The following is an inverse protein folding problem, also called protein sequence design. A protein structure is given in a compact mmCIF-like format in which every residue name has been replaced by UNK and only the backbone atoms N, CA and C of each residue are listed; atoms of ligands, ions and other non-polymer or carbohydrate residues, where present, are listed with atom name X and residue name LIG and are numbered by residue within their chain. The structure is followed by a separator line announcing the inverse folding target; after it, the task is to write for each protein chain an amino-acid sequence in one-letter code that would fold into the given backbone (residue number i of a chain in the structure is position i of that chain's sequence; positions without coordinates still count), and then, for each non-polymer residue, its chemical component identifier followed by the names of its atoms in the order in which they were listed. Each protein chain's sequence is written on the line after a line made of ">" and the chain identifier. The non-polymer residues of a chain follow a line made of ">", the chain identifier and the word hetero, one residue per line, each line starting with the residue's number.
data_IF_900056249306
#
_entry.id   IF_900056249306
#
_cell.length_a   1.000
_cell.length_b   1.000
_cell.length_c   1.000
_cell.angle_alpha   90.00
_cell.angle_beta   90.00
_cell.angle_gamma   90.00
#
_symmetry.space_group_name_H-M   'P 1'
#
loop_
_entity.id
_entity.type
_entity.pdbx_description
1 polymer ?
#
# COMPACT_ATOMS: atom_id res chain seq x y z
N UNK A 1 -3.85 38.38 19.57
CA UNK A 1 -3.02 39.67 19.92
C UNK A 1 -1.77 38.42 19.94
N UNK A 2 -1.37 38.93 18.31
CA UNK A 2 0.45 39.06 18.31
C UNK A 2 0.80 40.44 19.21
N UNK A 3 2.02 40.29 19.62
CA UNK A 3 3.56 39.76 19.42
C UNK A 3 4.51 39.29 20.85
N UNK A 4 5.05 38.98 20.61
CA UNK A 4 6.59 38.93 21.09
C UNK A 4 7.56 37.88 20.48
N UNK A 5 7.87 38.77 19.43
CA UNK A 5 9.50 39.10 18.75
C UNK A 5 9.72 40.46 18.78
N UNK A 6 10.53 41.25 19.83
CA UNK A 6 11.74 41.91 19.62
C UNK A 6 12.24 42.40 21.09
N UNK A 7 13.77 41.44 21.02
CA UNK A 7 14.57 42.11 22.07
C UNK A 7 15.82 41.15 21.85
N UNK A 8 16.54 40.95 21.44
CA UNK A 8 18.14 40.89 21.47
C UNK A 8 18.60 40.71 20.10
N UNK A 9 19.16 42.47 19.52
CA UNK A 9 20.54 42.24 18.78
C UNK A 9 21.34 43.51 19.33
N UNK A 10 22.24 42.95 19.84
CA UNK A 10 23.50 43.29 20.59
C UNK A 10 24.62 42.50 20.82
N UNK A 11 25.26 41.75 19.90
CA UNK A 11 26.60 41.16 20.54
C UNK A 11 27.18 40.79 19.27
N UNK A 12 27.57 42.35 18.52
CA UNK A 12 28.40 42.74 17.83
C UNK A 12 29.90 42.46 17.62
N UNK A 13 30.80 41.43 17.24
CA UNK A 13 32.21 41.29 16.84
C UNK A 13 32.96 41.02 18.00
N UNK A 14 32.96 40.16 18.19
CA UNK A 14 34.16 39.15 18.86
C UNK A 14 35.08 38.66 17.28
N UNK A 15 36.69 39.26 17.33
CA UNK A 15 37.40 38.45 16.14
C UNK A 15 37.77 36.85 16.64
N UNK A 16 37.59 36.26 15.59
CA UNK A 16 38.36 34.84 15.34
C UNK A 16 39.88 34.61 16.21
N UNK A 17 40.07 33.78 16.72
CA UNK A 17 41.05 33.93 17.77
C UNK A 17 41.38 32.39 17.69
N UNK A 18 42.21 31.45 17.05
CA UNK A 18 42.34 30.05 17.23
C UNK A 18 41.63 28.99 16.92
N UNK A 19 41.09 28.84 15.41
CA UNK A 19 41.53 27.45 14.56
C UNK A 19 42.97 26.85 14.95
N UNK A 20 43.20 26.30 16.27
CA UNK A 20 44.21 25.26 15.87
C UNK A 20 44.24 24.10 14.82
N UNK A 21 44.85 24.78 13.96
CA UNK A 21 44.95 23.65 12.47
C UNK A 21 45.88 22.50 12.48
N UNK A 22 45.35 21.30 13.14
CA UNK A 22 46.02 19.97 12.62
C UNK A 22 46.50 20.01 11.75
N UNK A 23 47.97 20.04 11.42
CA UNK A 23 47.96 20.26 9.87
C UNK A 23 47.61 18.98 9.18
N UNK A 24 47.67 19.39 7.95
CA UNK A 24 47.30 18.23 7.24
C UNK A 24 48.34 16.91 7.64
N UNK A 25 49.58 17.12 7.99
CA UNK A 25 50.69 16.47 8.22
C UNK A 25 50.53 15.30 9.78
N UNK A 26 49.64 15.84 10.49
CA UNK A 26 49.32 15.53 11.67
C UNK A 26 48.14 14.76 11.49
N UNK A 27 47.33 14.77 10.52
CA UNK A 27 45.62 14.11 10.22
C UNK A 27 46.29 12.94 9.13
N UNK A 28 47.99 12.86 8.24
CA UNK A 28 48.36 11.54 7.38
C UNK A 28 48.53 10.86 8.32
N UNK A 29 49.02 11.14 9.58
CA UNK A 29 49.54 10.10 10.19
C UNK A 29 48.78 9.49 11.32
N UNK A 30 47.26 9.67 11.03
CA UNK A 30 46.80 8.82 11.62
C UNK A 30 45.82 8.02 10.99
N UNK A 31 45.77 8.23 9.24
CA UNK A 31 45.45 7.44 8.60
C UNK A 31 46.55 6.49 8.30
N UNK A 32 45.47 5.04 7.96
CA UNK A 32 46.35 3.59 7.70
C UNK A 32 47.43 3.89 6.91
N UNK A 33 48.56 2.66 7.21
CA UNK A 33 49.76 2.96 5.98
C UNK A 33 49.07 2.63 4.67
N UNK A 34 48.74 1.85 4.32
CA UNK A 34 47.97 1.63 2.76
C UNK A 34 47.13 2.61 2.06
N UNK A 35 46.71 3.29 3.30
CA UNK A 35 46.01 4.91 2.53
C UNK A 35 46.84 5.96 2.53
N UNK A 36 48.11 6.01 3.43
CA UNK A 36 48.88 7.19 3.25
C UNK A 36 49.63 6.91 2.03
N UNK A 37 50.19 5.60 1.70
CA UNK A 37 50.64 5.57 0.01
C UNK A 37 50.44 5.24 -0.54
N UNK A 38 48.57 5.46 -0.85
CA UNK A 38 47.88 5.97 -1.72
C UNK A 38 48.04 7.57 -1.90
N UNK A 39 48.05 7.94 -0.88
CA UNK A 39 47.60 9.06 -0.87
C UNK A 39 48.89 9.65 -1.11
N UNK A 40 50.49 9.75 -1.25
CA UNK A 40 51.33 10.20 -1.11
C UNK A 40 51.87 9.68 -3.00
N UNK A 41 51.32 8.92 -3.64
CA UNK A 41 51.60 8.39 -4.70
C UNK A 41 50.57 9.20 -5.53
N UNK A 42 49.05 9.74 -5.12
CA UNK A 42 48.40 10.05 -6.20
C UNK A 42 48.60 12.11 -5.99
N UNK A 43 49.15 12.64 -4.76
CA UNK A 43 50.13 13.56 -4.63
C UNK A 43 51.21 14.30 -5.66
N UNK A 44 52.23 12.80 -6.03
CA UNK A 44 52.82 13.16 -6.88
C UNK A 44 52.84 13.50 -8.42
N UNK A 45 51.70 12.41 -8.66
CA UNK A 45 50.76 12.61 -9.69
C UNK A 45 49.67 14.41 -10.17
N UNK A 46 49.53 14.87 -9.22
CA UNK A 46 48.67 15.85 -9.08
C UNK A 46 49.59 17.28 -8.50
N UNK A 47 49.07 18.94 -9.18
CA UNK A 47 49.56 19.66 -8.68
C UNK A 47 49.43 20.38 -7.35
N UNK A 48 49.03 19.38 -6.34
CA UNK A 48 48.68 19.93 -4.85
C UNK A 48 49.68 19.30 -4.02
N UNK A 49 50.16 19.86 -3.05
CA UNK A 49 51.35 19.62 -2.48
C UNK A 49 50.32 19.26 -0.66
N UNK A 50 51.93 18.56 -0.60
CA UNK A 50 51.03 17.69 0.90
C UNK A 50 50.94 18.39 1.91
N UNK A 51 51.01 19.64 2.12
CA UNK A 51 51.15 21.12 2.56
C UNK A 51 49.95 21.73 2.82
N UNK A 52 49.12 21.42 1.14
CA UNK A 52 47.96 22.56 1.29
C UNK A 52 46.80 21.39 1.07
N UNK A 53 45.97 21.41 2.51
CA UNK A 53 44.89 20.88 2.13
C UNK A 53 43.63 21.66 1.87
N UNK A 54 43.72 22.44 1.29
CA UNK A 54 42.20 23.22 0.38
C UNK A 54 42.36 22.19 -1.00
N UNK A 55 43.98 22.58 -1.73
CA UNK A 55 44.02 21.78 -2.70
C UNK A 55 43.59 20.32 -3.00
N UNK A 56 44.15 19.33 -2.20
CA UNK A 56 43.71 18.09 -2.08
C UNK A 56 41.58 17.98 -1.53
N UNK A 57 41.48 18.87 -0.36
CA UNK A 57 39.83 19.11 -1.07
C UNK A 57 39.00 19.38 -1.70
N UNK A 58 39.49 20.08 -2.56
CA UNK A 58 38.57 20.84 -3.87
C UNK A 58 39.35 19.63 -4.99
N UNK A 59 40.10 19.24 -5.16
CA UNK A 59 40.66 18.38 -6.46
C UNK A 59 39.78 16.87 -6.65
N UNK A 60 38.66 17.05 -7.35
CA UNK A 60 37.75 16.15 -7.38
C UNK A 60 38.91 14.81 -8.32
N UNK A 61 39.86 15.21 -9.09
CA UNK A 61 40.53 13.39 -9.69
C UNK A 61 41.39 13.51 -8.67
N UNK A 62 41.96 13.55 -8.24
CA UNK A 62 42.63 13.47 -6.80
C UNK A 62 42.18 12.56 -5.75
N UNK A 63 40.91 13.28 -5.54
CA UNK A 63 40.32 12.47 -4.84
C UNK A 63 39.59 10.85 -5.02
N UNK A 64 39.29 10.81 -6.44
CA UNK A 64 39.15 9.84 -7.27
C UNK A 64 40.37 8.74 -7.27
N UNK A 65 41.27 9.37 -7.29
CA UNK A 65 42.84 8.08 -7.51
C UNK A 65 42.73 8.02 -6.39
N UNK A 66 42.68 8.67 -5.29
CA UNK A 66 43.08 8.34 -4.18
C UNK A 66 41.93 6.76 -3.58
N UNK A 67 40.82 7.22 -3.77
CA UNK A 67 39.65 6.47 -3.21
C UNK A 67 40.06 5.11 -3.87
N UNK A 68 40.01 5.15 -5.52
CA UNK A 68 40.35 4.13 -6.26
C UNK A 68 41.23 3.29 -5.73
N UNK A 69 42.56 3.69 -5.40
CA UNK A 69 43.59 3.00 -4.50
C UNK A 69 43.74 3.01 -3.34
N UNK A 70 42.76 3.20 -2.67
CA UNK A 70 42.33 2.90 -1.21
C UNK A 70 41.81 1.38 -1.25
N UNK A 71 40.73 1.51 -2.24
CA UNK A 71 39.58 0.84 -2.23
C UNK A 71 40.33 -0.68 -2.74
N UNK A 72 41.27 -0.53 -3.51
CA UNK A 72 42.26 -2.06 -3.91
C UNK A 72 42.92 -2.17 -2.99
N UNK A 73 43.88 -1.15 -1.97
CA UNK A 73 44.61 -1.46 -1.67
C UNK A 73 44.56 -1.59 0.14
N UNK A 74 43.60 -1.72 0.61
CA UNK A 74 43.08 -1.64 1.94
C UNK A 74 42.10 -1.89 2.03
N UNK A 75 41.82 -2.48 3.55
CA UNK A 75 40.55 -3.37 4.06
C UNK A 75 39.62 -2.30 3.83
N UNK A 76 37.99 -2.94 3.69
CA UNK A 76 37.04 -1.89 3.86
C UNK A 76 37.11 -1.09 5.19
N UNK A 77 37.45 -1.90 6.66
CA UNK A 77 37.33 -1.00 7.35
C UNK A 77 38.54 -0.03 7.31
N UNK A 78 39.80 0.04 6.82
CA UNK A 78 40.76 0.90 6.66
C UNK A 78 40.11 2.03 5.42
N UNK A 79 39.60 1.56 4.39
CA UNK A 79 39.13 2.44 3.55
C UNK A 79 37.99 3.20 4.56
N UNK A 80 37.39 3.04 5.12
CA UNK A 80 36.19 3.86 5.74
C UNK A 80 36.96 4.82 6.63
N UNK A 81 37.54 4.38 7.36
CA UNK A 81 38.18 5.02 8.89
C UNK A 81 38.92 6.16 7.65
N UNK A 82 39.23 5.88 6.56
CA UNK A 82 40.28 6.72 5.71
C UNK A 82 39.45 7.72 5.29
N UNK A 83 38.26 7.23 4.59
CA UNK A 83 37.36 8.44 3.91
C UNK A 83 36.56 9.02 4.97
N UNK A 84 36.29 8.84 6.38
CA UNK A 84 35.95 9.28 7.67
C UNK A 84 36.99 10.59 8.31
N UNK A 85 38.11 10.69 8.17
CA UNK A 85 39.18 11.26 8.60
C UNK A 85 39.24 12.32 7.20
N UNK A 86 39.47 11.38 5.85
CA UNK A 86 39.37 13.07 5.14
C UNK A 86 38.30 13.52 4.76
N UNK A 87 37.03 12.92 5.01
CA UNK A 87 35.81 13.88 5.14
C UNK A 87 35.83 14.80 6.38
N UNK A 88 36.48 14.35 7.52
CA UNK A 88 36.42 15.04 8.53
C UNK A 88 37.29 16.48 8.42
N UNK A 89 38.35 16.50 7.52
CA UNK A 89 39.21 16.83 7.28
C UNK A 89 38.81 18.31 6.74
N UNK A 90 38.43 17.68 5.25
CA UNK A 90 38.04 18.37 4.33
C UNK A 90 36.33 19.36 4.59
N UNK A 91 36.52 19.29 6.08
CA UNK A 91 35.01 19.57 6.25
C UNK A 91 33.52 19.12 5.53
N UNK A 92 33.10 18.37 5.23
CA UNK A 92 32.88 18.31 4.18
C UNK A 92 31.42 17.77 5.53
N UNK A 93 29.67 18.17 5.11
CA UNK A 93 29.08 18.48 5.24
C UNK A 93 28.42 16.99 5.40
N UNK A 94 28.19 16.77 7.33
CA UNK A 94 26.91 15.74 7.59
C UNK A 94 25.61 15.70 7.28
N UNK A 95 25.68 15.16 6.01
CA UNK A 95 23.98 14.15 5.56
C UNK A 95 23.21 13.50 6.92
N UNK A 96 21.86 13.95 7.03
CA UNK A 96 21.05 13.15 7.67
C UNK A 96 19.88 13.21 7.20
N UNK A 97 19.03 12.01 6.76
CA UNK A 97 17.57 12.39 6.24
C UNK A 97 16.94 11.52 7.57
N UNK A 98 17.40 11.18 8.64
CA UNK A 98 16.78 10.23 9.77
C UNK A 98 15.21 10.90 10.00
N UNK A 99 14.77 12.28 10.08
CA UNK A 99 13.74 12.51 10.62
C UNK A 99 12.72 12.62 9.60
N UNK A 100 13.11 12.51 8.49
CA UNK A 100 12.37 12.59 7.04
C UNK A 100 11.84 11.14 6.79
N UNK A 101 12.58 10.06 7.43
CA UNK A 101 12.20 8.70 7.11
C UNK A 101 11.48 8.26 8.66
N UNK A 102 11.70 8.88 9.57
CA UNK A 102 10.85 8.56 10.68
C UNK A 102 9.55 8.89 10.67
N UNK A 103 9.18 10.48 9.76
CA UNK A 103 7.92 10.88 9.68
C UNK A 103 7.35 10.07 8.55
N UNK A 104 8.05 9.78 7.67
CA UNK A 104 7.28 9.32 6.51
C UNK A 104 6.84 7.85 7.12
N UNK A 105 7.63 7.20 7.52
CA UNK A 105 7.14 5.65 8.19
C UNK A 105 5.99 5.58 8.64
N UNK A 106 6.20 6.85 10.48
CA UNK A 106 4.71 6.28 11.18
C UNK A 106 3.56 7.37 10.56
N UNK A 107 4.23 7.97 9.84
CA UNK A 107 2.64 8.68 9.19
C UNK A 107 1.97 7.87 7.87
N UNK A 108 2.72 7.01 7.50
CA UNK A 108 1.79 5.80 6.11
C UNK A 108 1.46 4.91 7.26
N UNK A 109 2.43 4.07 8.50
CA UNK A 109 1.76 3.18 9.08
C UNK A 109 -0.09 3.83 10.06
N UNK A 110 0.52 5.05 10.83
CA UNK A 110 -0.91 5.09 11.16
C UNK A 110 -2.18 5.38 10.21
N UNK A 111 -1.61 5.73 9.43
CA UNK A 111 -3.00 6.00 7.63
C UNK A 111 -3.29 4.72 7.31
N UNK A 112 -2.57 3.75 7.62
CA UNK A 112 -2.59 2.23 6.73
C UNK A 112 -3.48 1.33 8.03
N UNK A 113 -3.26 1.78 8.91
CA UNK A 113 -3.98 1.22 10.57
C UNK A 113 -5.03 1.88 10.99
N UNK A 114 -5.32 2.76 10.51
CA UNK A 114 -6.99 3.75 10.47
C UNK A 114 -7.64 3.02 9.37
N UNK A 115 -7.24 3.00 8.06
CA UNK A 115 -7.88 2.52 7.25
C UNK A 115 -8.64 1.04 7.35
N UNK A 116 -7.66 0.03 7.91
CA UNK A 116 -7.71 -1.14 8.66
C UNK A 116 -8.81 -1.01 9.64
N UNK A 117 -8.59 -0.78 10.60
CA UNK A 117 -9.28 -0.82 12.34
C UNK A 117 -10.74 0.53 11.41
N UNK A 118 -10.81 1.59 10.69
CA UNK A 118 -12.55 1.39 10.04
C UNK A 118 -12.75 0.47 8.95
N UNK A 119 -12.20 -0.48 8.49
CA UNK A 119 -12.95 -1.26 7.18
C UNK A 119 -13.48 -2.27 8.42
N UNK A 120 -12.44 -2.83 9.38
CA UNK A 120 -13.39 -3.92 10.26
C UNK A 120 -14.32 -3.49 11.38
N UNK A 121 -14.26 -2.34 11.77
CA UNK A 121 -15.01 -1.48 12.49
C UNK A 121 -16.31 -1.51 12.12
N UNK A 122 -16.09 -1.28 10.84
CA UNK A 122 -17.36 -0.78 10.03
C UNK A 122 -18.31 -2.15 9.66
N UNK A 123 -17.35 -3.42 9.31
CA UNK A 123 -17.68 -4.27 9.04
C UNK A 123 -18.70 -5.74 10.23
N UNK A 124 -17.32 -5.45 11.14
CA UNK A 124 -18.19 -5.75 12.43
C UNK A 124 -19.65 -4.91 13.17
N UNK A 125 -19.57 -3.97 13.14
CA UNK A 125 -20.80 -3.50 14.06
C UNK A 125 -21.83 -2.49 12.84
N UNK A 126 -21.61 -2.62 11.94
CA UNK A 126 -22.19 -1.77 10.87
C UNK A 126 -23.44 -2.84 9.49
N UNK A 127 -22.32 -3.82 9.29
CA UNK A 127 -22.72 -4.35 7.96
C UNK A 127 -23.51 -5.86 8.98
N UNK A 128 -23.52 -6.30 10.18
CA UNK A 128 -23.78 -7.62 10.13
C UNK A 128 -23.11 -8.73 9.80
N UNK A 129 -21.78 -8.68 9.07
CA UNK A 129 -21.80 -9.41 7.59
C UNK A 129 -19.98 -10.33 8.47
N UNK A 130 -20.54 -11.60 7.78
CA UNK A 130 -18.78 -12.37 7.91
C UNK A 130 -18.28 -11.57 7.56
N UNK A 131 -17.05 -11.80 7.99
CA UNK A 131 -15.43 -11.46 7.87
C UNK A 131 -15.22 -12.14 6.65
N UNK A 132 -14.79 -11.84 5.61
CA UNK A 132 -13.91 -12.48 4.69
C UNK A 132 -12.19 -12.93 4.62
N UNK A 133 -12.07 -13.83 4.09
CA UNK A 133 -10.79 -14.19 3.86
C UNK A 133 -9.53 -12.94 3.45
N UNK A 134 -10.44 -11.67 2.70
CA UNK A 134 -9.57 -10.13 2.12
C UNK A 134 -9.92 -9.33 3.79
N UNK A 135 -10.29 -9.86 4.81
CA UNK A 135 -10.23 -8.77 6.03
C UNK A 135 -9.42 -9.68 7.04
N UNK A 136 -9.05 -11.03 7.04
CA UNK A 136 -8.47 -11.74 7.84
C UNK A 136 -6.75 -11.41 7.10
N UNK A 137 -6.78 -11.72 5.65
CA UNK A 137 -5.67 -11.41 5.28
C UNK A 137 -4.94 -10.04 5.53
N UNK A 138 -6.21 -8.66 5.24
CA UNK A 138 -5.52 -7.48 5.49
C UNK A 138 -4.84 -6.84 6.83
N UNK A 139 -5.29 -7.83 8.04
CA UNK A 139 -4.75 -7.62 9.49
C UNK A 139 -3.45 -8.32 9.23
N UNK A 140 -3.40 -9.58 8.84
CA UNK A 140 -2.41 -9.95 8.89
C UNK A 140 -0.73 -9.82 8.41
N UNK A 141 -1.32 -8.73 7.14
CA UNK A 141 -0.27 -7.59 6.53
C UNK A 141 -0.34 -6.47 7.68
N UNK A 142 -1.46 -5.79 8.58
CA UNK A 142 -1.17 -4.88 9.32
C UNK A 142 -0.23 -5.74 10.47
N UNK A 143 -0.30 -6.60 11.29
CA UNK A 143 0.72 -7.30 11.76
C UNK A 143 1.43 -7.71 11.36
N UNK A 144 2.12 -7.99 10.52
CA UNK A 144 3.61 -8.25 9.88
C UNK A 144 4.08 -6.96 9.32
N UNK A 145 3.39 -5.90 9.58
CA UNK A 145 4.02 -4.55 9.21
C UNK A 145 4.08 -4.15 10.34
N UNK A 146 3.80 -4.03 11.77
CA UNK A 146 4.02 -3.50 13.02
C UNK A 146 5.40 -3.69 13.50
N UNK A 147 5.86 -5.01 13.50
CA UNK A 147 7.15 -5.23 13.83
C UNK A 147 8.63 -4.19 12.62
N UNK A 148 8.02 -4.18 11.60
CA UNK A 148 9.00 -3.31 10.48
C UNK A 148 9.04 -1.82 10.64
N UNK A 149 7.68 -1.63 10.79
CA UNK A 149 7.52 0.04 11.74
C UNK A 149 8.50 0.18 12.95
N UNK A 150 8.17 -0.74 13.91
CA UNK A 150 9.49 -0.32 15.00
C UNK A 150 10.86 -0.92 14.38
N UNK A 151 10.65 -1.64 13.93
CA UNK A 151 12.51 -2.29 13.79
C UNK A 151 13.05 -0.39 12.57
N UNK A 152 12.28 -0.06 12.07
CA UNK A 152 13.05 1.11 10.94
C UNK A 152 12.89 2.18 12.19
N UNK A 153 12.27 2.79 12.95
CA UNK A 153 12.60 3.72 13.66
C UNK A 153 13.45 3.49 15.25
N UNK A 154 13.19 1.96 15.52
CA UNK A 154 14.13 1.72 17.29
C UNK A 154 15.57 0.95 16.66
N UNK A 155 15.71 0.44 15.61
CA UNK A 155 16.39 -0.73 14.93
C UNK A 155 17.59 0.07 13.89
N UNK A 156 16.77 0.62 12.90
CA UNK A 156 17.36 0.49 11.53
C UNK A 156 18.31 2.52 11.32
N UNK A 157 17.26 3.32 11.63
CA UNK A 157 17.80 5.00 11.44
C UNK A 157 19.11 5.31 12.65
N UNK A 158 18.58 4.56 14.59
CA UNK A 158 19.66 4.81 14.89
C UNK A 158 21.26 4.19 14.74
N UNK A 159 21.04 3.15 13.81
CA UNK A 159 22.28 2.76 13.36
C UNK A 159 22.54 2.90 12.10
N UNK A 160 22.37 4.16 11.64
CA UNK A 160 22.87 4.80 10.43
C UNK A 160 22.51 5.26 8.98
N UNK A 161 20.73 4.54 8.89
CA UNK A 161 19.95 4.73 8.26
C UNK A 161 19.85 6.26 7.82
N UNK A 162 20.33 7.16 6.55
CA UNK A 162 20.21 8.19 5.81
C UNK A 162 21.26 8.87 6.45
N UNK A 163 22.22 8.16 6.93
CA UNK A 163 23.53 9.02 7.14
C UNK A 163 24.64 8.45 6.25
N UNK A 164 25.63 9.03 5.73
CA UNK A 164 26.80 8.70 5.20
C UNK A 164 27.79 7.67 5.88
N UNK A 165 27.73 6.56 5.42
CA UNK A 165 28.21 5.08 5.70
C UNK A 165 30.06 5.61 6.45
N UNK A 166 30.38 6.08 6.37
CA UNK A 166 32.15 6.65 6.85
C UNK A 166 31.55 7.63 8.06
N UNK A 167 30.78 7.60 8.46
CA UNK A 167 29.75 8.53 9.30
C UNK A 167 29.81 7.60 10.89
N UNK A 168 29.71 6.33 10.02
CA UNK A 168 28.85 5.31 10.91
C UNK A 168 29.78 4.47 11.51
N UNK A 169 29.64 4.47 12.91
CA UNK A 169 30.69 3.22 13.79
C UNK A 169 30.43 1.81 13.47
N UNK A 170 31.80 1.19 13.34
CA UNK A 170 31.61 -0.44 12.48
C UNK A 170 30.43 -1.45 13.68
N UNK A 171 30.19 -0.98 14.94
CA UNK A 171 29.27 -2.09 15.28
C UNK A 171 27.86 -1.23 15.13
N UNK A 172 27.93 -0.72 14.63
CA UNK A 172 26.59 0.54 14.19
C UNK A 172 25.51 -0.20 12.75
N UNK A 173 27.04 -0.33 11.96
CA UNK A 173 27.13 -0.77 10.37
C UNK A 173 26.46 -2.25 10.65
N UNK A 174 27.30 -3.22 11.27
CA UNK A 174 26.48 -4.60 11.67
C UNK A 174 25.52 -4.66 12.29
N UNK A 175 24.84 -3.91 13.11
CA UNK A 175 23.21 -4.10 13.65
C UNK A 175 22.60 -3.18 12.64
N UNK A 176 22.95 -2.28 11.64
CA UNK A 176 21.81 -1.85 10.36
C UNK A 176 21.82 -3.01 9.44
N UNK A 177 22.95 -3.40 9.26
CA UNK A 177 22.93 -4.59 8.18
C UNK A 177 22.23 -5.94 8.93
N UNK A 178 22.29 -5.84 10.37
CA UNK A 178 21.49 -7.49 10.86
C UNK A 178 19.80 -6.78 11.07
N UNK A 179 19.48 -5.52 11.09
CA UNK A 179 18.16 -5.43 11.26
C UNK A 179 17.41 -4.93 9.88
N UNK A 180 18.33 -4.61 8.78
CA UNK A 180 18.06 -5.04 7.01
C UNK A 180 17.42 -6.27 6.72
N UNK A 181 18.11 -6.98 7.38
CA UNK A 181 17.84 -8.71 7.00
C UNK A 181 16.26 -8.81 7.24
N UNK A 182 16.07 -8.51 8.57
CA UNK A 182 14.99 -8.96 9.49
C UNK A 182 13.84 -8.34 8.45
N UNK A 183 14.06 -6.59 8.34
CA UNK A 183 13.19 -5.70 7.05
C UNK A 183 12.78 -6.46 5.99
N UNK A 184 13.89 -7.33 5.31
CA UNK A 184 13.59 -7.78 3.63
C UNK A 184 12.90 -8.80 4.46
N UNK A 185 13.12 -9.91 4.89
CA UNK A 185 12.24 -10.94 5.00
C UNK A 185 10.82 -10.43 5.87
N UNK A 186 10.78 -9.97 6.66
CA UNK A 186 9.09 -9.18 6.66
C UNK A 186 8.64 -8.45 5.35
N UNK A 187 9.46 -7.71 4.56
CA UNK A 187 8.68 -7.00 3.15
C UNK A 187 8.38 -8.22 2.48
N UNK A 188 9.37 -9.59 2.20
CA UNK A 188 8.53 -10.69 1.50
C UNK A 188 7.09 -11.51 1.69
N UNK A 189 7.42 -11.44 3.04
CA UNK A 189 6.09 -11.79 3.95
C UNK A 189 5.16 -10.83 3.75
N UNK A 190 5.40 -9.23 3.67
CA UNK A 190 4.26 -8.99 3.76
C UNK A 190 3.60 -8.45 2.35
N UNK A 191 4.49 -8.13 1.49
CA UNK A 191 4.25 -8.08 0.00
C UNK A 191 3.18 -9.41 -0.40
N UNK A 192 3.63 -10.56 -0.05
CA UNK A 192 2.86 -11.63 -0.32
C UNK A 192 1.52 -11.90 0.40
N UNK A 193 1.21 -11.32 1.71
CA UNK A 193 -0.10 -10.89 1.96
C UNK A 193 -1.18 -10.18 2.07
N UNK A 194 -0.23 -8.78 1.17
CA UNK A 194 -1.07 -7.89 0.21
C UNK A 194 -1.79 -8.14 -0.65
N UNK A 195 -0.65 -8.80 -1.72
CA UNK A 195 -1.34 -9.19 -2.93
C UNK A 195 -2.42 -10.29 -2.54
N UNK A 196 -2.13 -11.47 -1.72
CA UNK A 196 -3.35 -12.44 -1.37
C UNK A 196 -4.93 -11.54 -1.08
N UNK A 197 -4.37 -10.05 0.05
CA UNK A 197 -5.80 -9.63 0.12
C UNK A 197 -6.75 -9.09 -0.91
N UNK A 198 -5.73 -9.03 -1.70
CA UNK A 198 -6.07 -7.82 -3.36
C UNK A 198 -6.81 -9.41 -3.94
N UNK A 199 -6.43 -10.65 -4.57
CA UNK A 199 -6.32 -11.60 -4.75
C UNK A 199 -8.02 -12.40 -4.63
N UNK A 200 -8.40 -12.23 -3.00
CA UNK A 200 -9.90 -12.57 -2.31
C UNK A 200 -10.20 -11.86 -2.08
N UNK A 201 -10.18 -10.22 -2.42
CA UNK A 201 -11.10 -9.44 -2.83
C UNK A 201 -11.38 -9.76 -3.95
N UNK A 202 -10.87 -9.86 -4.84
CA UNK A 202 -10.94 -10.32 -6.31
C UNK A 202 -11.51 -11.42 -7.05
N UNK A 203 -12.03 -12.46 -5.67
CA UNK A 203 -12.75 -13.61 -5.86
C UNK A 203 -14.03 -13.46 -4.78
N UNK A 204 -14.31 -12.74 -4.51
CA UNK A 204 -15.52 -11.87 -3.89
C UNK A 204 -16.26 -11.28 -5.05
N UNK A 205 -15.73 -10.19 -5.77
CA UNK A 205 -16.84 -9.05 -6.69
C UNK A 205 -17.38 -10.31 -8.02
N UNK A 206 -16.04 -10.82 -8.11
CA UNK A 206 -16.21 -11.79 -9.81
C UNK A 206 -16.67 -13.54 -9.77
N UNK A 207 -18.16 -13.49 -10.15
CA UNK A 207 -18.50 -14.58 -9.69
C UNK A 207 -18.49 -15.33 -10.52
N UNK A 208 -18.08 -15.01 -11.93
CA UNK A 208 -17.72 -15.94 -12.66
C UNK A 208 -16.60 -17.24 -13.13
N UNK A 209 -17.28 -18.42 -13.13
CA UNK A 209 -16.18 -19.08 -13.37
C UNK A 209 -15.10 -19.34 -13.74
N UNK A 210 -14.87 -18.91 -14.78
CA UNK A 210 -13.40 -18.87 -15.80
C UNK A 210 -12.40 -17.77 -14.61
N UNK A 211 -12.98 -16.64 -14.49
CA UNK A 211 -12.05 -15.98 -13.74
C UNK A 211 -11.58 -16.69 -12.21
N UNK A 212 -12.86 -17.02 -11.75
CA UNK A 212 -12.26 -17.78 -10.34
C UNK A 212 -11.44 -18.77 -10.55
N UNK A 213 -11.31 -19.26 -11.47
CA UNK A 213 -10.09 -20.61 -11.75
C UNK A 213 -9.21 -19.65 -11.72
N UNK A 214 -8.97 -18.61 -12.76
CA UNK A 214 -7.33 -17.98 -13.13
C UNK A 214 -7.29 -17.30 -11.68
N UNK A 215 -8.58 -16.73 -10.51
CA UNK A 215 -7.70 -16.18 -9.50
C UNK A 215 -7.08 -16.92 -8.27
N UNK A 216 -7.69 -18.45 -8.43
CA UNK A 216 -7.29 -19.09 -7.68
C UNK A 216 -5.95 -19.77 -8.06
N UNK A 217 -5.88 -19.77 -9.30
CA UNK A 217 -4.13 -20.33 -9.73
C UNK A 217 -3.59 -19.20 -9.13
N UNK A 218 -3.86 -17.92 -9.72
CA UNK A 218 -3.12 -16.94 -9.06
C UNK A 218 -2.83 -16.36 -7.50
N UNK A 219 -3.96 -17.12 -6.87
CA UNK A 219 -3.21 -17.20 -5.37
C UNK A 219 -2.61 -18.43 -5.00
N UNK A 220 -2.89 -19.65 -5.61
CA UNK A 220 -1.48 -20.71 -5.80
C UNK A 220 0.06 -20.00 -6.00
N UNK A 221 -0.02 -19.81 -7.44
CA UNK A 221 1.32 -19.24 -7.14
C UNK A 221 2.10 -18.00 -6.40
N UNK A 222 1.01 -16.80 -6.04
CA UNK A 222 1.22 -16.07 -5.04
C UNK A 222 2.05 -16.56 -3.79
N UNK A 223 1.28 -17.51 -3.26
CA UNK A 223 1.67 -17.95 -2.21
C UNK A 223 3.02 -18.92 -2.64
N UNK A 224 3.21 -19.78 -3.66
CA UNK A 224 4.33 -20.13 -3.59
C UNK A 224 5.21 -19.58 -3.71
N UNK A 225 5.33 -18.43 -4.74
CA UNK A 225 6.32 -17.49 -5.13
C UNK A 225 7.05 -16.62 -3.50
N UNK A 226 5.49 -16.29 -2.98
CA UNK A 226 6.05 -15.64 -1.45
C UNK A 226 6.48 -16.24 -0.45
N UNK A 227 6.33 -17.87 -0.32
CA UNK A 227 6.99 -19.02 0.40
C UNK A 227 8.50 -18.81 0.17
N UNK A 228 8.65 -18.97 -1.13
CA UNK A 228 9.66 -19.31 -1.95
C UNK A 228 10.67 -18.67 -1.46
N UNK A 229 10.13 -17.09 -1.54
CA UNK A 229 11.45 -15.88 -0.95
C UNK A 229 11.20 -15.85 0.15
N UNK A 230 10.75 -15.75 1.03
CA UNK A 230 10.96 -15.69 2.63
C UNK A 230 11.31 -16.82 3.21
N UNK A 231 11.23 -17.97 2.47
CA UNK A 231 12.41 -18.94 2.67
C UNK A 231 13.84 -18.95 2.12
N UNK A 232 14.30 -18.69 1.40
CA UNK A 232 15.45 -17.98 0.38
C UNK A 232 15.85 -17.22 1.40
N UNK A 233 14.98 -16.14 1.34
CA UNK A 233 15.66 -14.70 2.32
C UNK A 233 16.17 -15.25 3.63
N UNK A 234 15.54 -16.33 4.67
CA UNK A 234 15.92 -16.88 5.83
C UNK A 234 17.16 -17.51 5.66
N UNK A 235 17.44 -18.24 4.71
CA UNK A 235 18.40 -19.09 4.49
C UNK A 235 19.67 -18.18 3.08
N UNK A 236 19.43 -17.28 3.37
CA UNK A 236 20.45 -16.48 2.03
C UNK A 236 22.00 -16.62 2.13
N UNK A 237 22.54 -16.91 3.86
CA UNK A 237 23.84 -16.89 3.78
C UNK A 237 24.06 -18.30 4.64
N UNK A 238 25.39 -18.79 4.48
CA UNK A 238 26.20 -20.27 5.19
C UNK A 238 27.39 -19.41 5.62
N UNK A 239 27.10 -19.34 7.33
CA UNK A 239 26.02 -19.39 8.32
C UNK A 239 24.97 -17.89 8.19
N UNK A 240 23.80 -18.11 8.63
CA UNK A 240 22.71 -17.28 8.51
C UNK A 240 23.68 -15.58 9.06
N UNK A 241 24.57 -16.15 10.37
CA UNK A 241 24.93 -14.88 10.59
C UNK A 241 25.95 -13.80 9.81
N UNK A 242 26.56 -14.63 8.60
CA UNK A 242 27.46 -13.94 7.96
C UNK A 242 26.92 -12.92 6.78
N UNK A 243 25.56 -12.81 6.96
CA UNK A 243 24.65 -11.63 6.18
C UNK A 243 25.35 -10.22 6.96
N UNK A 244 25.05 -10.27 8.17
CA UNK A 244 25.32 -9.28 9.10
C UNK A 244 27.17 -9.17 8.97
N UNK A 245 28.26 -9.86 9.17
CA UNK A 245 29.18 -9.99 9.83
C UNK A 245 30.03 -9.64 8.60
N UNK A 246 29.57 -10.43 7.03
CA UNK A 246 30.53 -10.07 5.77
C UNK A 246 30.66 -8.84 5.28
N UNK A 247 29.58 -7.95 5.91
CA UNK A 247 30.11 -5.79 5.17
C UNK A 247 31.69 -5.99 5.28
N UNK A 248 32.19 -6.40 6.14
CA UNK A 248 33.69 -5.86 6.16
C UNK A 248 34.54 -6.41 5.36
N UNK A 249 34.40 -7.70 4.71
CA UNK A 249 34.70 -8.78 3.93
C UNK A 249 35.53 -9.45 4.50
N UNK A 250 35.72 -9.57 5.68
CA UNK A 250 36.73 -10.44 6.34
C UNK A 250 36.14 -11.85 7.03
N UNK A 251 34.98 -11.96 7.24
CA UNK A 251 34.00 -13.34 7.51
C UNK A 251 34.50 -14.24 7.11
N UNK A 252 34.25 -15.33 6.86
CA UNK A 252 33.82 -16.81 5.95
C UNK A 252 33.00 -17.30 5.98
N UNK A 253 32.45 -17.40 5.20
CA UNK A 253 30.66 -17.78 4.62
C UNK A 253 30.62 -17.69 3.00
N UNK A 254 29.20 -17.90 2.23
CA UNK A 254 29.13 -18.19 1.93
C UNK A 254 27.29 -17.48 1.37
N UNK A 255 27.25 -16.18 0.80
CA UNK A 255 25.87 -16.23 0.58
C UNK A 255 25.04 -16.19 -0.91
N UNK A 256 23.91 -16.33 -1.39
CA UNK A 256 23.39 -16.07 -2.57
C UNK A 256 23.68 -14.64 -3.16
N UNK A 257 23.64 -14.45 -4.38
CA UNK A 257 23.70 -13.06 -4.69
C UNK A 257 22.62 -12.18 -4.74
N UNK A 258 22.64 -11.19 -3.18
CA UNK A 258 21.35 -10.84 -2.30
C UNK A 258 20.67 -9.85 -3.46
N UNK A 259 21.24 -8.99 -4.17
CA UNK A 259 20.93 -7.93 -5.35
C UNK A 259 20.26 -9.21 -6.49
N UNK A 260 20.87 -9.91 -7.11
CA UNK A 260 19.73 -11.11 -7.97
C UNK A 260 18.78 -11.40 -7.36
N UNK A 261 18.44 -11.82 -6.17
CA UNK A 261 17.59 -12.14 -5.38
C UNK A 261 16.45 -11.17 -5.20
N UNK A 262 16.63 -9.85 -4.33
CA UNK A 262 16.26 -8.60 -4.91
C UNK A 262 15.38 -7.99 -5.78
N UNK A 263 16.28 -8.04 -7.13
CA UNK A 263 15.73 -8.20 -8.38
C UNK A 263 14.66 -8.93 -9.18
N UNK A 264 14.77 -10.31 -8.85
CA UNK A 264 13.82 -11.42 -9.29
C UNK A 264 12.64 -11.07 -8.82
N UNK A 265 12.65 -10.84 -7.46
CA UNK A 265 11.58 -10.64 -6.33
C UNK A 265 10.69 -9.23 -7.14
N UNK A 266 11.32 -8.48 -7.26
CA UNK A 266 11.19 -7.20 -7.79
C UNK A 266 10.45 -7.10 -9.18
N UNK A 267 11.27 -7.70 -10.09
CA UNK A 267 10.41 -7.98 -11.17
C UNK A 267 9.08 -8.90 -11.33
N UNK A 268 9.43 -10.25 -10.66
CA UNK A 268 8.20 -10.88 -10.87
C UNK A 268 6.67 -10.12 -9.82
N UNK A 269 6.71 -9.49 -8.62
CA UNK A 269 6.23 -8.64 -8.00
C UNK A 269 5.15 -7.57 -9.18
N UNK A 270 6.15 -6.94 -9.72
CA UNK A 270 5.74 -6.00 -11.12
C UNK A 270 5.02 -6.85 -12.23
N UNK A 271 5.24 -8.22 -12.29
CA UNK A 271 4.64 -8.91 -13.58
C UNK A 271 3.55 -9.11 -12.97
N UNK A 272 3.29 -9.91 -11.70
CA UNK A 272 2.46 -10.05 -10.96
C UNK A 272 1.22 -8.90 -10.77
N UNK A 273 1.66 -7.84 -10.36
CA UNK A 273 0.87 -6.64 -10.18
C UNK A 273 0.04 -5.81 -11.69
N UNK A 274 0.90 -6.47 -12.04
CA UNK A 274 0.31 -5.92 -14.12
C UNK A 274 -1.26 -7.18 -14.39
N UNK A 275 -0.46 -8.51 -13.98
CA UNK A 275 -1.35 -9.63 -14.26
C UNK A 275 -2.56 -9.14 -13.46
N UNK A 276 -2.75 -8.96 -11.96
CA UNK A 276 -3.89 -8.71 -11.21
C UNK A 276 -4.26 -7.33 -11.52
N UNK A 277 -4.16 -6.62 -12.69
CA UNK A 277 -4.79 -5.80 -13.16
C UNK A 277 -5.41 -5.71 -14.60
N UNK A 278 -4.57 -6.71 -14.78
CA UNK A 278 -5.55 -7.18 -16.67
C UNK A 278 -6.76 -7.95 -16.40
N UNK A 279 -6.81 -8.71 -14.88
CA UNK A 279 -8.13 -9.60 -14.68
C UNK A 279 -9.23 -8.33 -14.46
N UNK A 280 -9.36 -8.05 -13.71
CA UNK A 280 -10.78 -7.33 -13.93
C UNK A 280 -10.74 -6.00 -14.96
N UNK A 281 -10.03 -5.63 -15.36
CA UNK A 281 -10.03 -4.59 -16.96
C UNK A 281 -10.58 -5.59 -18.31
N UNK A 282 -10.61 -6.98 -18.24
CA UNK A 282 -10.90 -7.60 -19.47
C UNK A 282 -12.31 -8.00 -18.94
N UNK A 283 -13.25 -8.38 -17.58
CA UNK A 283 -14.15 -8.55 -17.11
C UNK A 283 -15.11 -7.60 -17.64
N UNK A 284 -14.97 -5.80 -17.55
CA UNK A 284 -15.00 -5.03 -17.33
C UNK A 284 -15.40 -4.32 -18.89
N UNK A 285 -14.85 -4.77 -19.57
CA UNK A 285 -14.71 -4.63 -21.30
C UNK A 285 -15.75 -5.63 -22.07
N UNK A 286 -16.54 -6.52 -21.15
CA UNK A 286 -17.30 -7.58 -21.33
C UNK A 286 -18.61 -7.48 -20.77
N UNK A 287 -18.54 -6.93 -20.20
CA UNK A 287 -19.77 -6.99 -19.27
C UNK A 287 -20.77 -5.57 -18.73
N UNK A 288 -21.83 -5.53 -19.18
CA UNK A 288 -22.37 -4.37 -19.03
C UNK A 288 -23.15 -3.61 -17.69
N UNK A 289 -21.95 -3.34 -16.70
CA UNK A 289 -21.88 -3.15 -15.48
C UNK A 289 -23.27 -2.07 -15.31
N UNK A 290 -23.25 -1.70 -14.38
CA UNK A 290 -24.46 -0.81 -13.73
C UNK A 290 -23.12 -0.08 -12.81
N UNK A 291 -23.82 1.78 -13.44
CA UNK A 291 -22.83 2.57 -12.70
C UNK A 291 -22.19 2.29 -11.79
N UNK A 292 -22.58 2.18 -10.49
CA UNK A 292 -22.09 1.88 -9.26
C UNK A 292 -20.87 0.98 -9.53
N UNK A 293 -21.05 -0.30 -9.65
CA UNK A 293 -19.78 -1.19 -9.88
C UNK A 293 -18.82 -0.48 -10.96
N UNK A 294 -19.16 0.26 -12.34
CA UNK A 294 -17.98 0.78 -13.13
C UNK A 294 -17.60 1.68 -12.00
N UNK A 295 -17.90 2.24 -11.08
CA UNK A 295 -17.14 3.43 -10.45
C UNK A 295 -16.26 2.87 -9.67
N UNK A 296 -16.47 1.69 -8.92
CA UNK A 296 -15.97 0.85 -8.15
C UNK A 296 -14.77 -0.18 -8.52
N UNK A 297 -14.77 -0.29 -9.91
CA UNK A 297 -13.43 -1.40 -10.85
C UNK A 297 -12.42 -0.05 -11.33
N UNK A 298 -13.33 1.40 -11.74
CA UNK A 298 -12.39 2.24 -12.21
C UNK A 298 -11.54 2.71 -10.95
N UNK A 299 -12.02 3.15 -9.83
CA UNK A 299 -11.17 2.85 -8.64
C UNK A 299 -10.24 2.41 -8.70
N UNK A 300 -9.90 0.89 -8.30
CA UNK A 300 -9.70 -0.44 -8.57
C UNK A 300 -8.26 -0.09 -9.32
N UNK A 301 -8.68 0.18 -10.48
CA UNK A 301 -7.48 0.28 -11.92
C UNK A 301 -7.13 1.20 -11.63
N UNK A 302 -7.02 2.45 -11.45
CA UNK A 302 -6.35 3.56 -10.64
C UNK A 302 -5.08 3.42 -9.92
N UNK A 303 -5.93 2.99 -8.72
CA UNK A 303 -4.91 2.29 -7.52
C UNK A 303 -4.10 1.26 -8.01
N UNK A 304 -4.49 0.04 -8.42
CA UNK A 304 -3.55 -1.00 -8.60
C UNK A 304 -2.57 -0.38 -9.64
N UNK A 305 -2.47 1.06 -10.74
CA UNK A 305 -2.15 0.99 -11.32
C UNK A 305 -0.59 2.01 -10.95
N UNK A 306 -1.35 2.77 -9.79
CA UNK A 306 -0.46 3.57 -8.78
C UNK A 306 0.65 2.63 -8.78
N UNK A 307 -0.09 1.44 -7.71
CA UNK A 307 0.91 0.54 -7.13
C UNK A 307 2.11 0.10 -7.86
N UNK A 308 1.72 -0.09 -9.27
CA UNK A 308 2.72 -0.93 -9.98
C UNK A 308 3.66 0.17 -10.77
N UNK A 309 3.47 1.43 -10.31
CA UNK A 309 4.20 2.55 -10.55
C UNK A 309 5.77 2.65 -9.83
N UNK A 310 4.76 2.32 -8.42
CA UNK A 310 5.18 2.44 -6.87
C UNK A 310 6.60 0.85 -7.33
N UNK A 311 6.23 -0.20 -7.57
CA UNK A 311 7.01 -1.25 -7.69
C UNK A 311 8.09 -1.06 -8.68
N UNK A 312 7.63 -0.59 -9.79
CA UNK A 312 8.93 0.19 -10.76
C UNK A 312 9.91 1.03 -10.25
N UNK A 313 9.68 2.02 -9.33
CA UNK A 313 10.29 3.00 -8.67
C UNK A 313 10.89 2.37 -7.75
N UNK A 314 10.48 1.40 -6.69
CA UNK A 314 11.02 0.31 -6.07
C UNK A 314 12.58 -0.28 -6.76
N UNK A 315 12.08 -0.61 -7.41
CA UNK A 315 13.25 -1.46 -8.61
C UNK A 315 14.36 -0.58 -9.11
N UNK A 316 14.31 0.79 -9.66
CA UNK A 316 15.08 1.75 -10.05
C UNK A 316 16.10 1.83 -8.93
N UNK A 317 15.55 1.97 -7.37
CA UNK A 317 16.04 2.35 -6.79
C UNK A 317 16.94 0.98 -6.13
N UNK A 318 16.48 -0.19 -6.03
CA UNK A 318 17.62 -1.11 -6.26
C UNK A 318 18.88 -1.43 -6.94
N UNK A 319 18.50 -0.92 -8.56
CA UNK A 319 19.35 -1.21 -9.03
C UNK A 319 20.74 0.04 -8.65
N UNK A 320 19.99 1.00 -8.32
CA UNK A 320 20.39 2.18 -7.97
C UNK A 320 21.84 1.75 -7.02
N UNK A 321 21.09 1.29 -5.62
CA UNK A 321 21.75 0.42 -4.57
C UNK A 321 22.78 -0.26 -4.75
N UNK A 322 22.48 -1.47 -5.59
CA UNK A 322 23.55 -2.32 -5.78
C UNK A 322 24.87 -1.86 -6.74
N UNK A 323 24.89 -0.40 -7.68
CA UNK A 323 25.81 0.04 -7.52
C UNK A 323 26.51 1.28 -6.71
N UNK A 324 25.87 1.62 -5.58
CA UNK A 324 26.13 2.24 -5.33
C UNK A 324 27.55 2.15 -3.87
N UNK A 325 28.42 3.35 -3.85
CA UNK A 325 29.59 3.23 -2.07
C UNK A 325 29.32 3.79 -1.35
N UNK A 326 28.39 3.98 -1.19
CA UNK A 326 27.15 4.40 -0.02
C UNK A 326 26.13 3.80 0.16
N UNK A 327 26.22 2.59 0.81
CA UNK A 327 24.73 2.14 0.87
C UNK A 327 23.77 2.52 2.24
N UNK A 328 24.28 2.70 3.12
CA UNK A 328 23.44 3.51 4.15
C UNK A 328 22.68 4.81 3.85
N UNK A 329 23.08 5.15 2.74
CA UNK A 329 22.37 6.70 2.57
C UNK A 329 21.46 5.92 1.72
N UNK A 330 21.74 5.65 0.39
CA UNK A 330 21.47 5.06 -0.42
C UNK A 330 19.90 3.68 -0.58
N UNK A 331 20.35 3.34 0.96
CA UNK A 331 19.38 2.44 1.16
C UNK A 331 17.75 2.63 1.41
N UNK A 332 18.11 4.04 1.90
CA UNK A 332 16.40 5.21 2.41
C UNK A 332 16.12 4.90 1.07
N UNK A 333 15.99 5.01 0.23
CA UNK A 333 15.01 5.11 -1.25
C UNK A 333 14.40 3.73 -1.09
N UNK A 334 15.14 2.41 -0.99
CA UNK A 334 14.63 1.21 -1.58
C UNK A 334 13.67 0.94 -0.18
N UNK A 335 14.28 1.58 1.29
CA UNK A 335 13.14 1.75 2.45
C UNK A 335 11.94 2.40 2.28
N UNK A 336 12.13 3.58 1.71
CA UNK A 336 10.60 4.47 1.37
C UNK A 336 9.31 4.20 0.70
N UNK A 337 10.53 3.16 -0.87
CA UNK A 337 9.53 3.31 -1.42
C UNK A 337 8.69 1.90 -1.47
N UNK A 338 9.65 1.01 -0.48
CA UNK A 338 8.87 -0.42 0.03
C UNK A 338 7.74 -0.15 0.90
N UNK A 339 8.21 0.97 1.94
CA UNK A 339 6.96 1.08 2.95
C UNK A 339 6.05 2.05 1.92
N UNK A 340 5.86 2.83 1.60
CA UNK A 340 4.94 3.37 0.20
C UNK A 340 3.76 2.29 -0.31
N UNK A 341 4.84 1.21 -1.48
CA UNK A 341 4.60 -0.15 -2.22
C UNK A 341 3.27 -0.86 -1.11
N UNK A 342 3.87 -1.31 0.06
CA UNK A 342 2.60 -1.91 1.07
C UNK A 342 1.63 -0.84 1.57
N UNK A 343 2.25 0.09 2.23
CA UNK A 343 0.84 1.01 2.89
C UNK A 343 -0.01 1.38 2.14
N UNK A 344 -0.13 2.06 1.06
CA UNK A 344 -0.74 2.45 -0.27
C UNK A 344 -1.22 1.28 -0.86
N UNK A 345 -0.90 0.18 -1.02
CA UNK A 345 -1.49 -1.47 -1.28
C UNK A 345 -2.45 -1.77 -0.31
N UNK A 346 -2.14 -1.61 1.39
CA UNK A 346 -3.27 -1.63 2.31
C UNK A 346 -4.18 -0.61 2.02
N UNK A 347 -3.89 0.87 1.98
CA UNK A 347 -5.02 1.69 1.71
C UNK A 347 -6.03 1.08 0.84
N UNK A 348 -5.31 0.93 -0.70
CA UNK A 348 -6.08 0.27 -1.93
C UNK A 348 -7.17 -0.78 -1.54
N UNK A 349 -6.40 -1.38 -0.70
CA UNK A 349 -7.84 -2.99 -0.28
C UNK A 349 -8.69 -2.30 0.58
N UNK A 350 -8.39 -1.44 1.22
CA UNK A 350 -9.98 -1.07 2.08
C UNK A 350 -10.52 -0.04 1.40
N UNK A 351 -10.30 0.49 0.19
CA UNK A 351 -10.97 1.56 -0.38
C UNK A 351 -12.45 1.15 -0.67
N UNK A 352 -12.84 -0.12 -1.27
CA UNK A 352 -14.12 -0.13 -1.44
C UNK A 352 -14.83 -0.32 0.42
N UNK A 353 -14.35 -0.94 0.90
CA UNK A 353 -15.21 -0.45 2.47
C UNK A 353 -15.12 1.22 2.61
N UNK A 354 -14.52 2.08 2.55
CA UNK A 354 -13.84 3.40 2.76
C UNK A 354 -15.50 4.11 2.15
N UNK A 355 -15.53 3.76 1.26
CA UNK A 355 -16.49 4.41 -0.14
C UNK A 355 -17.53 3.73 0.93
N UNK A 356 -17.89 3.07 1.31
CA UNK A 356 -19.25 2.47 1.34
C UNK A 356 -19.64 3.26 2.99
N UNK A 357 -18.40 3.12 3.99
CA UNK A 357 -18.71 4.27 4.83
C UNK A 357 -18.65 5.88 4.58
N UNK A 358 -18.16 6.14 3.73
CA UNK A 358 -18.23 7.81 3.37
C UNK A 358 -19.86 7.88 3.05
N UNK A 359 -20.68 6.95 2.07
CA UNK A 359 -22.17 7.47 1.72
C UNK A 359 -22.82 7.60 2.67
N UNK A 360 -22.49 6.73 3.43
CA UNK A 360 -23.14 6.47 4.62
C UNK A 360 -23.48 7.60 5.77
N UNK A 361 -22.32 8.01 5.74
CA UNK A 361 -22.32 9.21 6.95
C UNK A 361 -22.17 10.55 6.29
N UNK A 362 -22.11 10.24 5.05
CA UNK A 362 -21.85 11.92 4.40
C UNK A 362 -22.65 11.59 3.01
N UNK A 363 -24.39 11.62 3.01
CA UNK A 363 -25.33 11.14 2.49
C UNK A 363 -25.71 12.42 1.48
N UNK A 364 -24.73 13.74 2.37
CA UNK A 364 -25.22 15.14 1.25
C UNK A 364 -24.15 15.72 0.53
N UNK A 365 -22.60 14.91 0.76
CA UNK A 365 -21.49 15.08 -0.06
C UNK A 365 -21.00 14.04 -1.21
N UNK A 366 -21.74 12.95 -1.20
CA UNK A 366 -21.73 11.73 -2.37
C UNK A 366 -23.02 11.15 -2.83
N UNK A 367 -24.10 11.90 -1.81
CA UNK A 367 -25.76 11.62 -2.73
C UNK A 367 -25.60 12.28 -4.35
N UNK A 368 -26.36 11.41 -5.10
CA UNK A 368 -26.48 12.17 -6.49
C UNK A 368 -27.75 12.53 -6.42
N UNK A 369 -27.94 13.67 -7.16
CA UNK A 369 -29.29 14.38 -7.15
C UNK A 369 -29.75 13.62 -8.21
N UNK A 370 -30.56 12.52 -7.28
CA UNK A 370 -31.78 12.10 -7.85
C UNK A 370 -33.20 12.65 -7.24
N UNK A 371 -33.49 13.13 -7.90
CA UNK A 371 -34.78 14.06 -7.23
C UNK A 371 -35.67 13.34 -6.47
N UNK A 372 -35.72 14.40 -4.91
CA UNK A 372 -36.92 13.53 -4.01
C UNK A 372 -37.86 13.82 -4.88
N UNK A 373 -38.71 12.87 -5.78
CA UNK A 373 -39.89 12.55 -5.64
C UNK A 373 -40.91 12.31 -4.09
N UNK A 374 -41.20 13.64 -3.73
CA UNK A 374 -42.14 13.49 -2.41
C UNK A 374 -43.24 11.98 -2.41
N UNK A 375 -43.25 11.39 -1.38
CA UNK A 375 -44.00 10.55 -1.01
C UNK A 375 -44.95 11.09 -0.15
N UNK A 376 -45.87 12.17 -0.80
CA UNK A 376 -46.93 12.81 -0.96
C UNK A 376 -47.94 11.81 0.15
N UNK A 377 -47.52 11.66 1.72
CA UNK A 377 -48.21 11.54 3.00
C UNK A 377 -49.26 11.60 2.80
N UNK A 378 -50.60 11.10 2.24
CA UNK A 378 -51.85 11.55 2.43
C UNK A 378 -52.38 10.73 4.07
N UNK A 379 -52.10 11.68 4.66
CA UNK A 379 -53.33 10.90 6.26
C UNK A 379 -54.85 11.52 6.00
N UNK A 380 -54.78 9.90 5.92
CA UNK A 380 -56.63 10.09 6.28
C UNK A 380 -56.45 8.89 7.24
N UNK A 381 -57.16 9.68 8.67
CA UNK A 381 -56.94 9.39 9.54
C UNK A 381 -58.40 10.19 10.24
N UNK A 382 -59.24 9.17 10.11
CA UNK A 382 -60.76 9.13 11.13
C UNK A 382 -61.47 10.88 11.05
N UNK A 383 -63.01 10.69 11.00
CA UNK A 383 -64.17 11.40 11.85
C UNK A 383 -64.96 10.56 10.95
N UNK A 384 -65.93 10.79 12.65
CA UNK A 384 -66.74 9.32 13.01
C UNK A 384 -68.23 10.52 12.70
N UNK A 385 -69.11 9.59 12.02
CA UNK A 385 -70.64 9.89 12.54
C UNK A 385 -71.56 11.65 12.29
N UNK A 386 -71.97 11.76 11.45
CA UNK A 386 -73.12 13.00 11.64
C UNK A 386 -74.23 12.74 10.29
N UNK A 387 -75.53 12.50 10.84
CA UNK A 387 -76.61 13.24 10.04
C UNK A 387 -76.38 14.02 8.94
N UNK A 388 -77.43 13.78 8.07
CA UNK A 388 -78.04 14.94 7.68
C UNK A 388 -78.21 15.09 5.62
N UNK A 389 -79.44 15.02 5.49
CA UNK A 389 -79.67 15.26 3.95
C UNK A 389 -79.58 15.86 2.84
N UNK A 390 -79.63 16.15 1.65
CA UNK A 390 -79.99 16.39 0.45
C UNK A 390 -78.79 17.70 -0.16
N UNK A 391 -78.98 17.43 -1.14
CA UNK A 391 -78.52 18.56 -2.53
C UNK A 391 -77.13 18.27 -2.64
N UNK A 392 -76.87 17.82 -4.19
CA UNK A 392 -76.75 18.33 -5.69
C UNK A 392 -75.43 19.54 -6.10
N UNK A 393 -74.93 19.28 -7.17
CA UNK A 393 -74.15 20.51 -8.11
C UNK A 393 -72.78 19.85 -8.07
N UNK A 394 -72.40 19.01 -9.19
CA UNK A 394 -71.80 19.29 -10.61
C UNK A 394 -70.35 20.25 -9.99
N UNK A 395 -68.99 20.16 -11.17
CA UNK A 395 -69.35 19.81 -12.45
C UNK A 395 -67.83 19.44 -13.04
N UNK A 396 -67.35 18.63 -13.94
CA UNK A 396 -66.50 18.11 -14.18
C UNK A 396 -65.92 16.91 -14.84
N UNK A 397 -66.52 17.40 -16.47
CA UNK A 397 -66.62 16.42 -18.09
C UNK A 397 -65.51 15.95 -18.02
N UNK A 398 -65.70 14.55 -17.97
CA UNK A 398 -64.79 13.67 -19.74
C UNK A 398 -64.92 12.53 -19.70
N UNK A 399 -65.80 12.55 -20.48
CA UNK A 399 -66.27 11.17 -21.26
C UNK A 399 -65.65 9.72 -21.24
N UNK A 400 -65.48 8.65 -20.86
CA UNK A 400 -65.61 7.05 -22.07
C UNK A 400 -66.59 6.30 -20.82
N UNK A 401 -66.80 5.60 -22.62
CA UNK A 401 -68.52 4.27 -21.86
C UNK A 401 -67.95 3.85 -20.56
N UNK A 402 -69.78 3.95 -20.13
CA UNK A 402 -69.68 2.64 -19.10
C UNK A 402 -70.20 1.46 -19.73
N UNK A 403 -70.10 0.81 -19.63
CA UNK A 403 -70.69 -0.93 -19.58
C UNK A 403 -71.28 -1.08 -18.34
N UNK A 404 -72.33 -1.50 -18.32
CA UNK A 404 -73.16 -1.80 -16.91
C UNK A 404 -72.87 -3.15 -16.49
N UNK A 405 -72.28 -3.03 -14.90
CA UNK A 405 -71.70 -4.26 -14.15
C UNK A 405 -72.62 -5.39 -14.15
N UNK A 406 -72.64 -6.47 -14.85
CA UNK A 406 -73.33 -7.57 -14.94
C UNK A 406 -73.47 -7.99 -13.39
N UNK A 407 -75.23 -8.22 -13.09
CA UNK A 407 -74.87 -8.50 -11.31
C UNK A 407 -74.51 -9.80 -11.24
N UNK A 408 -74.02 -10.83 -12.48
CA UNK A 408 -73.60 -12.43 -11.90
C UNK A 408 -71.89 -12.09 -11.81
N UNK A 409 -71.00 -11.49 -12.04
CA UNK A 409 -70.05 -11.46 -11.69
C UNK A 409 -69.23 -11.18 -10.13
N UNK A 410 -68.95 -12.69 -10.55
CA UNK A 410 -67.72 -12.65 -9.09
C UNK A 410 -66.48 -11.85 -9.25
N UNK A 411 -66.42 -10.91 -8.48
CA UNK A 411 -65.47 -10.25 -8.06
C UNK A 411 -64.38 -11.03 -7.39
N UNK A 412 -63.03 -11.18 -7.33
CA UNK A 412 -62.06 -12.05 -6.51
C UNK A 412 -61.23 -11.22 -6.69
N UNK A 413 -60.68 -10.28 -5.60
CA UNK A 413 -59.21 -9.78 -5.16
C UNK A 413 -57.98 -10.47 -4.69
N UNK A 414 -57.41 -10.89 -5.47
CA UNK A 414 -55.99 -11.43 -5.06
C UNK A 414 -54.93 -10.76 -4.57
N UNK A 415 -54.70 -10.78 -3.03
CA UNK A 415 -53.16 -10.09 -2.67
C UNK A 415 -51.79 -11.09 -2.43
N UNK A 416 -50.87 -10.32 -2.91
CA UNK A 416 -49.86 -11.35 -2.75
C UNK A 416 -49.01 -10.46 -1.90
N UNK A 417 -47.95 -11.19 -0.85
CA UNK A 417 -47.09 -10.93 -0.13
C UNK A 417 -45.98 -11.04 -1.21
N UNK A 418 -45.47 -9.70 -1.33
CA UNK A 418 -43.70 -9.82 -1.88
C UNK A 418 -42.82 -9.69 -1.04
N UNK A 419 -42.06 -11.08 -0.64
CA UNK A 419 -40.88 -11.07 0.32
C UNK A 419 -39.88 -10.97 -0.61
N UNK A 420 -38.70 -9.88 -0.56
CA UNK A 420 -37.75 -10.08 -1.06
C UNK A 420 -36.74 -10.50 -0.04
N UNK A 421 -35.98 -11.59 -0.66
CA UNK A 421 -35.02 -12.58 -0.78
C UNK A 421 -33.51 -11.75 -0.99
N UNK A 422 -32.58 -11.34 -0.68
CA UNK A 422 -31.31 -10.62 -1.24
C UNK A 422 -30.53 -11.47 -2.20
N UNK A 423 -31.26 -12.31 -2.90
CA UNK A 423 -30.85 -12.99 -4.18
C UNK A 423 -32.08 -12.97 -5.12
N UNK A 424 -32.40 -12.37 -6.22
CA UNK A 424 -32.42 -12.48 -7.44
C UNK A 424 -32.30 -11.75 -8.39
N UNK A 425 -32.76 -11.94 -9.73
CA UNK A 425 -32.44 -11.23 -10.44
C UNK A 425 -34.10 -10.81 -10.79
N UNK A 426 -34.13 -9.45 -12.22
CA UNK A 426 -35.20 -9.43 -12.15
C UNK A 426 -35.61 -10.50 -13.23
N UNK A 427 -36.61 -11.72 -12.79
CA UNK A 427 -37.60 -12.73 -13.73
C UNK A 427 -38.66 -11.84 -14.35
N UNK A 428 -38.81 -11.32 -15.26
CA UNK A 428 -39.77 -10.99 -16.18
C UNK A 428 -40.80 -12.03 -16.04
N UNK A 429 -42.13 -12.09 -15.30
CA UNK A 429 -42.99 -12.79 -15.21
C UNK A 429 -43.71 -13.10 -15.96
N UNK A 430 -43.63 -13.72 -17.30
CA UNK A 430 -44.57 -14.03 -18.83
C UNK A 430 -46.04 -13.81 -17.94
N UNK A 431 -47.01 -13.17 -18.85
CA UNK A 431 -48.26 -13.23 -18.50
C UNK A 431 -48.64 -13.54 -19.14
N UNK A 432 -49.20 -15.36 -18.95
CA UNK A 432 -50.18 -16.00 -19.99
C UNK A 432 -51.04 -15.33 -20.30
N UNK A 433 -51.32 -15.13 -21.70
CA UNK A 433 -52.34 -14.47 -22.01
C UNK A 433 -53.76 -15.39 -22.44
N UNK A 434 -54.71 -14.80 -21.65
CA UNK A 434 -56.31 -15.59 -21.01
C UNK A 434 -56.75 -15.47 -22.38
N UNK A 435 -56.74 -16.52 -23.32
CA UNK A 435 -58.22 -16.99 -24.14
C UNK A 435 -58.79 -17.74 -23.63
N UNK A 436 -60.21 -17.66 -24.02
CA UNK A 436 -60.70 -18.75 -23.23
C UNK A 436 -61.21 -20.08 -23.36
N UNK A 437 -60.99 -21.01 -22.61
CA UNK A 437 -60.68 -22.53 -23.27
C UNK A 437 -62.01 -22.89 -22.65
N UNK A 438 -62.60 -23.79 -23.10
CA UNK A 438 -64.07 -24.27 -23.18
C UNK A 438 -63.83 -25.59 -22.26
N UNK A 439 -64.55 -26.15 -21.67
CA UNK A 439 -65.12 -26.87 -20.53
C UNK A 439 -64.63 -28.15 -20.99
N UNK A 440 -64.28 -28.99 -19.81
CA UNK A 440 -64.28 -30.64 -19.39
C UNK A 440 -64.54 -31.03 -17.98
N UNK A 441 -65.86 -31.27 -17.51
CA UNK A 441 -65.84 -32.01 -16.57
C UNK A 441 -65.12 -33.81 -16.25
N UNK A 442 -64.61 -34.17 -15.44
CA UNK A 442 -64.57 -35.28 -14.32
C UNK A 442 -63.90 -35.31 -12.86
N UNK A 443 -65.30 -35.90 -12.78
CA UNK A 443 -64.94 -36.48 -11.32
C UNK A 443 -64.48 -37.53 -10.85
N UNK A 444 -63.34 -38.15 -9.62
CA UNK A 444 -63.48 -39.14 -9.66
C UNK A 444 -63.14 -38.85 -7.75
N UNK A 445 -63.00 -39.39 -6.63
CA UNK A 445 -62.91 -39.99 -5.66
C UNK A 445 -61.78 -41.23 -5.70
N UNK A 446 -60.59 -40.66 -4.69
CA UNK A 446 -60.32 -42.20 -3.79
C UNK A 446 -58.97 -42.22 -2.95
N UNK A 447 -59.06 -42.24 -1.95
CA UNK A 447 -58.80 -42.48 -1.04
C UNK A 447 -57.51 -43.07 -0.67
N UNK A 448 -56.21 -42.76 -0.55
CA UNK A 448 -55.49 -44.07 0.54
C UNK A 448 -54.24 -42.87 1.48
N UNK A 449 -54.15 -43.97 2.48
CA UNK A 449 -53.63 -43.02 4.02
C UNK A 449 -52.47 -44.72 3.93
N UNK A 450 -51.43 -44.25 4.91
CA UNK A 450 -50.19 -44.99 5.15
C UNK A 450 -49.23 -44.68 4.68
N UNK A 451 -47.62 -44.72 4.97
CA UNK A 451 -47.22 -45.23 6.99
C UNK A 451 -46.64 -43.92 6.59
#
# INVERSE_FOLDING_TARGET
>A
MRPLYLLLPILTWVPIGFAQGTGLSAAIQQLPKCAQTCLSTAIKDSPCQTTNTTCVCTNAKLQGDVEGCVLQSCTLRQSLTTKNLTATLCHAPVRSKENDIRISNIVLGVISAACVMSRIIYKAVYSLGELGWDDYSVLAVLFAGLPSTIIIDRGIVPNGLGMDIWAVPFDHITNFVRYLYVLEVLYFLQIALLKLTLLFFFLRIFPKPVIRQLLWATVAFNVLWGLAFVVTSIFQCQPISYYWTSWDKEGHGKCVNINALAWSNAIISIVLDVWMLALPLFEVLQLQLSWRKKVSVAMMFFVGTFVTVVSGLRLQSLVHFAASNNPTWDQTDVINWSGIEINVGIICSCMPALRVILVRLFPKILGSTQGTSQPMYNKYGSRSQGMGGASAVRSGIGKKQSSIPDPHAITYTKSFAVQHGESDETSLVHLDEFGPKTSKVRSSNTSEVSL
#
